data_IF_239350705264
#
_entry.id   IF_239350705264
#
_cell.length_a   1.000
_cell.length_b   1.000
_cell.length_c   1.000
_cell.angle_alpha   90.00
_cell.angle_beta   90.00
_cell.angle_gamma   90.00
#
_symmetry.space_group_name_H-M   'P 1'
#
loop_
_entity.id
_entity.type
_entity.pdbx_description
1 polymer ?
#
# COMPACT_ATOMS: atom_id res chain seq x y z
N UNK A 1 11.56 29.86 15.37
CA UNK A 1 11.56 28.42 15.44
C UNK A 1 10.94 28.18 14.36
N UNK A 2 11.19 26.90 13.25
CA UNK A 2 10.72 26.67 11.92
C UNK A 2 10.25 24.94 12.39
N UNK A 3 8.81 25.19 12.44
CA UNK A 3 8.16 23.55 12.58
C UNK A 3 8.79 22.79 11.75
N UNK A 4 9.17 21.13 11.72
CA UNK A 4 10.00 20.60 10.48
C UNK A 4 9.02 20.11 9.67
N UNK A 5 9.19 20.22 7.93
CA UNK A 5 8.07 19.37 7.00
C UNK A 5 7.34 18.44 8.06
N UNK A 6 6.28 18.49 7.87
CA UNK A 6 5.43 17.13 7.96
C UNK A 6 6.00 16.04 7.54
N UNK A 7 5.88 14.96 8.30
CA UNK A 7 5.78 13.82 8.81
C UNK A 7 5.81 13.10 7.29
N UNK A 8 7.21 12.93 6.81
CA UNK A 8 7.67 11.98 5.54
C UNK A 8 7.26 10.64 5.97
N UNK A 9 6.19 9.93 5.95
CA UNK A 9 5.90 8.88 6.50
C UNK A 9 6.40 7.58 5.42
N UNK A 10 7.84 7.15 5.52
CA UNK A 10 7.79 6.18 4.78
C UNK A 10 7.17 5.15 4.33
N UNK A 11 6.29 5.31 3.33
CA UNK A 11 4.93 4.11 2.85
C UNK A 11 5.88 3.08 2.34
N UNK A 12 6.07 2.03 3.05
CA UNK A 12 7.23 0.92 3.08
C UNK A 12 6.53 -0.06 1.65
N UNK A 13 7.18 0.26 0.79
CA UNK A 13 7.50 -0.50 -1.10
C UNK A 13 7.13 -1.84 -0.34
N UNK A 14 7.87 -2.32 0.48
CA UNK A 14 7.98 -3.88 1.02
C UNK A 14 7.03 -4.06 1.46
N UNK A 15 6.02 -3.79 2.51
CA UNK A 15 4.61 -3.99 2.78
C UNK A 15 3.59 -3.72 1.94
N UNK A 16 3.65 -3.19 0.26
CA UNK A 16 2.69 -3.25 -0.85
C UNK A 16 3.49 -4.52 -1.46
N UNK A 17 4.60 -4.93 -1.51
CA UNK A 17 5.12 -6.03 -2.01
C UNK A 17 5.27 -7.58 -1.44
N UNK A 18 4.70 -7.40 -0.10
CA UNK A 18 4.53 -8.65 0.74
C UNK A 18 2.74 -8.81 -0.40
N UNK A 19 2.07 -7.51 0.19
CA UNK A 19 0.68 -7.80 0.38
C UNK A 19 0.24 -8.20 -1.07
N UNK A 20 0.46 -7.69 -2.19
CA UNK A 20 0.96 -7.72 -3.28
C UNK A 20 1.07 -9.52 -3.94
N UNK A 21 2.21 -9.75 -3.00
CA UNK A 21 2.76 -11.71 -3.33
C UNK A 21 1.71 -12.29 -2.47
N UNK A 22 0.94 -11.79 -1.58
CA UNK A 22 -0.30 -12.77 -0.63
C UNK A 22 -1.64 -12.95 -1.98
N UNK A 23 -2.03 -11.68 -2.41
CA UNK A 23 -3.12 -11.79 -2.90
C UNK A 23 -2.65 -12.60 -4.36
N UNK A 24 -1.97 -12.47 -5.22
CA UNK A 24 -1.91 -12.66 -6.65
C UNK A 24 -0.40 -13.90 -6.57
N UNK A 25 -0.13 -14.16 -5.36
CA UNK A 25 0.87 -15.59 -5.69
C UNK A 25 2.35 -14.85 -5.95
N UNK A 26 3.07 -15.09 -5.09
CA UNK A 26 4.69 -14.89 -5.84
C UNK A 26 5.11 -15.48 -6.78
N UNK A 27 4.69 -16.74 -7.51
CA UNK A 27 4.89 -17.08 -8.36
C UNK A 27 3.47 -16.38 -10.09
N UNK A 28 3.12 -15.80 -9.75
CA UNK A 28 2.09 -15.28 -11.17
C UNK A 28 3.29 -13.99 -11.54
N UNK A 29 2.34 -14.28 -13.32
CA UNK A 29 3.07 -13.42 -13.81
C UNK A 29 2.13 -11.77 -13.92
N UNK A 30 1.64 -11.83 -13.10
CA UNK A 30 1.21 -10.63 -12.65
C UNK A 30 1.98 -9.21 -11.70
N UNK A 31 2.35 -10.57 -10.15
CA UNK A 31 3.06 -9.77 -9.23
C UNK A 31 4.18 -9.75 -10.04
N UNK A 32 5.15 -10.19 -10.78
CA UNK A 32 6.10 -10.09 -11.34
C UNK A 32 6.16 -9.15 -12.15
N UNK A 33 5.17 -8.57 -12.86
CA UNK A 33 5.47 -7.32 -13.64
C UNK A 33 5.27 -6.22 -12.60
N UNK A 34 4.05 -6.54 -11.31
CA UNK A 34 4.26 -5.77 -10.35
C UNK A 34 5.56 -4.73 -9.78
N UNK A 35 6.52 -6.21 -9.52
CA UNK A 35 7.61 -6.28 -9.23
C UNK A 35 8.61 -5.43 -10.14
N UNK A 36 8.40 -6.03 -11.21
CA UNK A 36 9.52 -4.95 -12.27
C UNK A 36 9.46 -3.63 -12.23
N UNK A 37 7.86 -3.02 -12.43
CA UNK A 37 7.85 -1.69 -12.19
C UNK A 37 8.12 -0.96 -11.08
N UNK A 38 7.96 -1.78 -10.06
CA UNK A 38 8.32 -1.37 -8.61
C UNK A 38 10.50 -0.81 -8.77
N UNK A 39 11.05 -2.32 -9.11
CA UNK A 39 12.52 -2.68 -9.18
C UNK A 39 13.21 -1.25 -10.32
N UNK A 40 12.33 -0.70 -11.27
CA UNK A 40 12.74 -0.01 -12.51
C UNK A 40 12.36 1.11 -12.27
N UNK A 41 11.36 1.86 -11.04
CA UNK A 41 10.42 2.72 -10.36
C UNK A 41 9.86 3.35 -11.94
N UNK A 42 9.26 2.53 -12.82
CA UNK A 42 8.93 2.92 -13.86
C UNK A 42 7.63 3.22 -13.97
N UNK A 43 6.88 4.47 -14.28
CA UNK A 43 5.36 4.52 -14.08
C UNK A 43 4.54 3.43 -15.72
N UNK A 44 5.58 3.32 -16.45
CA UNK A 44 4.80 2.88 -17.48
C UNK A 44 4.61 1.52 -17.79
N UNK A 45 5.33 0.97 -16.70
CA UNK A 45 5.49 -0.63 -16.64
C UNK A 45 4.56 -0.52 -15.01
N UNK A 46 4.41 0.13 -14.41
CA UNK A 46 3.11 -0.28 -13.32
C UNK A 46 1.71 0.16 -13.82
N UNK A 47 1.23 1.15 -14.51
CA UNK A 47 0.49 1.08 -15.85
C UNK A 47 0.07 -0.10 -16.57
N UNK A 48 1.08 -0.67 -17.40
CA UNK A 48 0.88 -2.05 -17.78
C UNK A 48 0.41 -2.66 -17.06
N UNK A 49 1.28 -3.62 -15.95
CA UNK A 49 0.79 -4.09 -14.82
C UNK A 49 -0.94 -4.05 -14.37
N UNK A 50 -1.25 -2.74 -13.95
CA UNK A 50 -2.28 -2.48 -13.73
C UNK A 50 -3.29 -2.79 -14.33
N UNK A 51 -3.21 -2.24 -15.97
CA UNK A 51 -4.04 -2.87 -17.04
C UNK A 51 -4.11 -4.80 -17.11
N UNK A 52 -2.89 -4.96 -16.98
CA UNK A 52 -3.13 -6.45 -16.99
C UNK A 52 -3.90 -7.21 -16.22
N UNK A 53 -4.29 -6.28 -14.83
CA UNK A 53 -4.65 -6.91 -13.89
C UNK A 53 -6.27 -7.11 -13.91
N UNK A 54 -6.68 -6.51 -14.85
CA UNK A 54 -8.20 -6.68 -15.47
C UNK A 54 -8.51 -7.42 -16.30
N UNK A 55 -7.42 -8.32 -16.67
CA UNK A 55 -7.47 -9.92 -17.30
C UNK A 55 -7.90 -11.14 -16.04
N UNK A 56 -7.60 -10.62 -15.01
CA UNK A 56 -7.81 -11.44 -13.81
C UNK A 56 -9.56 -11.33 -12.90
N UNK A 57 -9.80 -12.48 -12.64
CA UNK A 57 -10.96 -12.73 -11.61
C UNK A 57 -11.32 -11.29 -10.76
N UNK A 58 -12.52 -10.18 -11.03
CA UNK A 58 -13.31 -9.10 -10.14
C UNK A 58 -12.90 -9.54 -8.34
N UNK A 59 -13.08 -10.47 -7.88
CA UNK A 59 -12.27 -10.16 -6.32
C UNK A 59 -10.77 -10.28 -6.30
N UNK A 60 -10.03 -10.68 -6.99
CA UNK A 60 -8.76 -10.69 -7.43
C UNK A 60 -8.21 -9.31 -7.69
N UNK A 61 -8.90 -8.44 -8.34
CA UNK A 61 -9.11 -7.08 -9.08
C UNK A 61 -9.39 -6.00 -7.67
N UNK A 62 -10.31 -5.80 -7.10
CA UNK A 62 -10.60 -5.74 -6.02
C UNK A 62 -10.33 -5.54 -4.60
N UNK A 63 -9.18 -6.99 -4.34
CA UNK A 63 -8.18 -7.28 -3.63
C UNK A 63 -6.87 -6.39 -3.87
N UNK A 64 -6.60 -6.77 -4.38
CA UNK A 64 -5.31 -5.70 -5.24
C UNK A 64 -5.73 -4.23 -4.88
N UNK A 65 -6.80 -3.76 -5.46
CA UNK A 65 -7.75 -2.28 -5.02
C UNK A 65 -7.05 -1.43 -3.82
N UNK A 66 -8.11 -2.69 -3.26
CA UNK A 66 -8.26 -2.45 -1.98
C UNK A 66 -6.81 -2.08 -0.92
N UNK A 67 -5.83 -2.94 -1.32
CA UNK A 67 -4.41 -3.22 -1.01
C UNK A 67 -4.24 -1.87 -1.67
N UNK A 68 -4.23 -1.32 -3.10
CA UNK A 68 -3.29 -0.03 -2.76
C UNK A 68 -3.89 1.18 -2.25
N UNK A 69 -5.22 1.36 -1.99
CA UNK A 69 -6.05 2.01 -1.61
C UNK A 69 -5.69 2.22 0.09
N UNK A 70 -5.18 1.05 0.58
CA UNK A 70 -5.03 0.99 1.91
C UNK A 70 -3.44 0.88 2.23
N UNK A 71 -2.66 1.05 1.58
CA UNK A 71 -1.16 1.39 1.13
C UNK A 71 -0.92 2.97 1.24
N UNK A 72 -1.90 3.57 0.09
CA UNK A 72 -1.53 4.80 -0.37
C UNK A 72 -2.50 6.10 1.20
N UNK A 73 -3.13 5.27 1.56
CA UNK A 73 -4.28 6.00 2.65
C UNK A 73 -4.76 5.51 3.85
N UNK A 74 -4.17 4.22 4.14
CA UNK A 74 -4.40 3.06 5.55
C UNK A 74 -3.05 3.63 6.27
N UNK A 75 -2.18 4.63 5.79
CA UNK A 75 -0.58 5.31 6.86
C UNK A 75 -1.75 6.27 7.85
N UNK A 76 -2.62 6.55 7.87
CA UNK A 76 -3.83 7.64 8.36
C UNK A 76 -4.42 7.24 9.86
N UNK A 77 -4.44 5.63 9.92
CA UNK A 77 -4.85 4.99 11.02
C UNK A 77 -3.50 4.63 11.92
N UNK A 78 -3.05 6.19 12.63
CA UNK A 78 -2.67 5.88 14.19
C UNK A 78 -3.59 5.22 14.96
N UNK A 79 -3.51 4.14 15.93
CA UNK A 79 -4.48 4.07 16.77
C UNK A 79 -4.47 4.87 17.31
N UNK A 80 -5.70 5.89 17.28
CA UNK A 80 -5.88 6.79 18.19
C UNK A 80 -5.68 6.35 19.67
N UNK A 81 -4.48 6.41 20.51
CA UNK A 81 -3.95 5.96 22.09
C UNK A 81 -5.04 6.54 23.13
N UNK A 82 -5.58 5.80 23.70
CA UNK A 82 -6.52 5.81 24.63
C UNK A 82 -6.10 6.52 25.93
N UNK A 83 -5.03 7.44 25.52
CA UNK A 83 -4.42 8.07 26.78
C UNK A 83 -5.01 9.32 27.23
N UNK A 84 -6.05 9.30 27.15
CA UNK A 84 -7.06 10.78 27.07
C UNK A 84 -8.55 10.57 28.07
N UNK A 85 -8.37 9.56 28.74
CA UNK A 85 -9.60 9.42 29.23
C UNK A 85 -9.24 9.07 31.12
N UNK A 86 -7.93 9.22 31.22
CA UNK A 86 -7.24 9.01 32.70
C UNK A 86 -6.83 10.36 33.66
N UNK A 87 -7.48 11.42 32.91
CA UNK A 87 -6.87 12.96 33.84
C UNK A 87 -8.06 13.76 34.36
N UNK A 88 -9.06 12.75 34.50
CA UNK A 88 -10.52 13.76 35.04
C UNK A 88 -10.97 12.94 36.41
N UNK A 89 -10.00 12.98 37.28
CA UNK A 89 -10.59 12.92 39.02
C UNK A 89 -9.27 13.00 39.20
N UNK A 90 -9.50 14.61 39.30
CA UNK A 90 -9.14 15.58 40.24
C UNK A 90 -9.72 16.56 41.03
#
# INVERSE_FOLDING_TARGET
MSNPPEDVRLVSLENLRRGLGEILGRDSLIFRRFERAFIDNSPDLLDAAVAALKLYPAPTQAAVDDLLVSWLFGANALPETPDTLLNSRA
#
